data_IF_083129797059
#
_entry.id   IF_083129797059
#
_cell.length_a   1.000
_cell.length_b   1.000
_cell.length_c   1.000
_cell.angle_alpha   90.00
_cell.angle_beta   90.00
_cell.angle_gamma   90.00
#
_symmetry.space_group_name_H-M   'P 1'
#
loop_
_entity.id
_entity.type
_entity.pdbx_description
1 polymer ?
#
# COMPACT_ATOMS: atom_id res chain seq x y z
N UNK A 1 -3.26 -21.27 3.53
CA UNK A 1 -1.93 -20.22 4.29
C UNK A 1 -0.97 -19.09 2.89
N UNK A 2 -1.03 -18.56 2.95
CA UNK A 2 0.20 -17.75 2.03
C UNK A 2 1.12 -17.84 2.35
N UNK A 3 2.70 -17.70 1.25
CA UNK A 3 3.86 -18.05 1.40
C UNK A 3 4.49 -16.56 1.70
N UNK A 4 5.33 -16.24 2.47
CA UNK A 4 5.91 -15.20 2.57
C UNK A 4 7.06 -15.34 1.21
N UNK A 5 7.36 -14.66 0.29
CA UNK A 5 8.74 -14.72 -0.53
C UNK A 5 9.91 -13.20 -0.11
N UNK A 6 9.32 -12.24 0.11
CA UNK A 6 10.14 -11.00 0.72
C UNK A 6 9.22 -10.14 1.81
N UNK A 7 9.98 -9.83 2.73
CA UNK A 7 9.29 -8.87 3.73
C UNK A 7 10.67 -7.92 4.53
N UNK A 8 10.02 -6.62 3.73
CA UNK A 8 10.96 -5.50 4.06
C UNK A 8 10.09 -4.35 5.00
N UNK A 9 10.76 -4.28 6.22
CA UNK A 9 10.31 -3.53 7.07
C UNK A 9 10.60 -2.06 6.76
N UNK A 10 9.14 -1.01 6.84
CA UNK A 10 8.80 0.04 6.63
C UNK A 10 9.37 1.38 7.93
N UNK A 11 9.31 0.38 8.84
CA UNK A 11 9.35 1.36 10.28
C UNK A 11 7.98 1.53 11.11
N UNK A 12 8.30 1.15 12.13
CA UNK A 12 7.17 0.99 13.30
C UNK A 12 6.43 -0.34 12.85
N UNK A 13 6.69 -1.36 13.13
CA UNK A 13 6.12 -2.35 13.06
C UNK A 13 5.07 -2.71 11.64
N UNK A 14 5.52 -2.09 10.67
CA UNK A 14 4.77 -2.07 9.48
C UNK A 14 6.05 -2.16 8.36
N UNK A 15 5.53 -3.53 7.44
CA UNK A 15 5.97 -4.13 6.70
C UNK A 15 5.44 -4.04 5.34
N UNK A 16 6.10 -3.69 4.06
CA UNK A 16 5.83 -4.40 2.73
C UNK A 16 6.25 -6.00 2.76
N UNK A 17 5.31 -6.63 2.08
CA UNK A 17 5.36 -7.97 1.98
C UNK A 17 5.61 -8.28 0.30
N UNK A 18 5.77 -9.56 0.05
CA UNK A 18 5.56 -10.08 -1.12
C UNK A 18 4.97 -11.50 -0.73
N UNK A 19 3.68 -11.55 -0.89
CA UNK A 19 3.05 -12.74 -0.63
C UNK A 19 2.76 -13.78 -1.71
N UNK A 20 2.30 -15.36 -1.82
CA UNK A 20 1.70 -16.36 -2.64
C UNK A 20 0.59 -16.40 -1.91
N UNK A 21 -0.73 -16.31 -2.32
CA UNK A 21 -2.03 -16.68 -1.97
C UNK A 21 -1.66 -18.49 -2.61
N UNK A 22 -3.14 -19.19 -1.94
CA UNK A 22 -3.23 -20.41 -2.46
C UNK A 22 -3.69 -20.83 -3.64
N UNK A 23 -3.75 -19.98 -3.70
CA UNK A 23 -4.55 -20.44 -5.24
C UNK A 23 -3.20 -19.68 -6.60
N UNK A 24 -2.27 -19.87 -5.71
CA UNK A 24 -0.96 -19.39 -6.44
C UNK A 24 -0.92 -17.84 -7.24
N UNK A 25 -1.72 -16.93 -6.93
CA UNK A 25 -1.71 -15.31 -6.95
C UNK A 25 -0.86 -14.87 -5.72
N UNK A 26 0.05 -13.63 -6.80
CA UNK A 26 1.22 -13.16 -6.18
C UNK A 26 0.80 -11.63 -5.78
N UNK A 27 1.08 -11.31 -4.52
CA UNK A 27 0.36 -10.09 -3.99
C UNK A 27 1.50 -9.11 -3.41
N UNK A 28 1.43 -7.96 -3.19
CA UNK A 28 2.15 -7.32 -2.73
C UNK A 28 0.89 -6.28 -1.13
N UNK A 29 1.86 -6.94 0.09
CA UNK A 29 0.81 -6.32 1.06
C UNK A 29 2.02 -5.79 2.06
N UNK A 30 1.09 -4.59 2.33
CA UNK A 30 1.67 -3.25 3.01
C UNK A 30 0.29 -3.24 3.70
N UNK A 31 0.99 -3.69 5.67
CA UNK A 31 0.59 -3.92 6.60
C UNK A 31 1.49 -3.46 8.09
N UNK A 32 0.63 -2.63 8.96
CA UNK A 32 0.91 -2.71 10.23
C UNK A 32 0.81 -4.14 10.76
N UNK A 33 1.63 -4.40 11.92
CA UNK A 33 1.82 -5.88 12.61
C UNK A 33 2.26 -5.48 13.99
N UNK A 34 1.48 -6.30 14.58
CA UNK A 34 1.68 -6.49 16.24
C UNK A 34 2.62 -7.69 16.67
N UNK A 35 3.26 -6.98 17.92
CA UNK A 35 4.05 -8.07 18.35
C UNK A 35 3.54 -8.66 20.04
N UNK A 36 3.34 -9.69 20.61
CA UNK A 36 2.83 -10.21 21.67
C UNK A 36 2.94 -11.95 22.30
N UNK A 37 3.85 -11.94 23.21
CA UNK A 37 3.93 -13.07 23.93
C UNK A 37 4.88 -13.82 22.56
N UNK A 38 6.29 -12.83 21.84
CA UNK A 38 6.85 -13.69 20.86
C UNK A 38 6.36 -14.01 19.48
N UNK A 39 5.38 -13.28 19.51
CA UNK A 39 4.30 -13.50 17.88
C UNK A 39 4.22 -12.51 17.58
N UNK A 40 4.64 -12.20 16.33
CA UNK A 40 4.38 -11.40 15.42
C UNK A 40 2.77 -11.67 14.63
N UNK A 41 2.09 -10.69 14.45
CA UNK A 41 0.67 -11.12 13.65
C UNK A 41 0.38 -9.83 13.14
N UNK A 42 -0.22 -10.12 11.71
CA UNK A 42 -0.86 -8.73 11.02
C UNK A 42 -2.39 -8.29 11.41
N UNK A 43 -2.29 -7.23 11.64
CA UNK A 43 -3.42 -6.19 12.11
C UNK A 43 -4.32 -5.81 10.89
N UNK A 44 -5.26 -5.44 10.64
CA UNK A 44 -6.60 -4.90 9.95
C UNK A 44 -6.06 -3.85 9.09
N UNK A 45 -4.71 -3.00 9.62
CA UNK A 45 -4.56 -1.84 9.70
C UNK A 45 -3.13 -2.17 8.25
N UNK A 46 -4.13 -2.30 6.73
CA UNK A 46 -2.65 -2.52 5.91
C UNK A 46 -3.85 -2.56 4.57
N UNK A 47 -3.28 -3.06 3.64
CA UNK A 47 -3.30 -3.20 1.93
C UNK A 47 -3.31 -4.34 1.40
N UNK A 48 -3.48 -5.13 0.76
CA UNK A 48 -2.90 -6.10 -0.48
C UNK A 48 -3.72 -5.55 -1.52
N UNK A 49 -2.37 -5.48 -2.18
CA UNK A 49 -2.52 -4.63 -3.37
C UNK A 49 -2.14 -6.25 -4.27
N UNK A 50 -2.52 -6.43 -6.10
CA UNK A 50 -2.15 -7.41 -6.70
C UNK A 50 -1.16 -6.85 -7.65
N UNK A 51 -0.45 -7.56 -8.45
CA UNK A 51 0.51 -6.81 -9.30
C UNK A 51 0.07 -5.55 -10.21
N UNK A 52 -0.62 -5.52 -10.50
CA UNK A 52 -1.30 -4.49 -11.36
C UNK A 52 -1.47 -3.17 -10.49
N UNK A 53 -2.41 -3.72 -9.38
CA UNK A 53 -2.12 -2.44 -8.46
C UNK A 53 -1.20 -1.62 -7.84
N UNK A 54 -0.31 -2.73 -7.71
CA UNK A 54 1.58 -2.20 -6.93
C UNK A 54 2.07 -1.77 -8.43
N UNK A 55 2.24 -2.03 -9.33
CA UNK A 55 2.48 -1.29 -10.59
C UNK A 55 2.14 0.20 -10.91
N UNK A 56 0.24 -0.31 -11.02
CA UNK A 56 0.13 1.45 -10.50
C UNK A 56 0.49 2.63 -9.68
N UNK A 57 0.84 2.04 -8.74
CA UNK A 57 1.20 2.87 -7.34
C UNK A 57 2.05 3.59 -7.22
N UNK A 58 2.96 2.16 -7.68
CA UNK A 58 4.76 2.76 -8.45
C UNK A 58 4.83 4.20 -9.49
N UNK A 59 4.00 3.73 -10.63
CA UNK A 59 3.88 4.27 -11.45
C UNK A 59 3.13 6.13 -11.19
N UNK A 60 2.46 6.00 -10.14
CA UNK A 60 1.95 6.89 -9.41
C UNK A 60 3.12 7.77 -8.89
N UNK A 61 4.19 7.29 -8.05
CA UNK A 61 5.07 7.92 -7.26
C UNK A 61 5.51 9.13 -6.97
N UNK A 62 5.83 9.30 -8.80
CA UNK A 62 6.50 10.85 -9.16
C UNK A 62 5.52 11.87 -9.29
N UNK A 63 4.28 11.56 -9.45
CA UNK A 63 3.36 12.42 -8.89
C UNK A 63 2.69 12.57 -7.33
N UNK A 64 2.76 11.89 -6.70
CA UNK A 64 2.71 11.90 -5.62
C UNK A 64 3.38 12.99 -4.80
N UNK A 65 4.84 12.33 -4.87
CA UNK A 65 6.22 13.67 -4.37
C UNK A 65 5.93 14.77 -5.27
N UNK A 66 5.18 15.29 -6.11
CA UNK A 66 5.35 16.13 -6.59
C UNK A 66 3.92 17.22 -6.02
N UNK A 67 2.89 16.36 -5.45
CA UNK A 67 1.53 17.32 -4.80
C UNK A 67 1.63 17.30 -3.66
N UNK A 68 2.20 16.31 -2.86
CA UNK A 68 3.17 16.21 -1.60
C UNK A 68 3.84 17.54 -1.66
N UNK A 69 4.91 18.20 -2.06
CA UNK A 69 5.50 19.45 -2.34
C UNK A 69 4.57 20.66 -2.46
N UNK A 70 3.57 20.48 -3.59
CA UNK A 70 2.99 21.45 -3.48
C UNK A 70 1.68 21.84 -2.58
N UNK A 71 1.55 21.26 -1.66
CA UNK A 71 0.38 21.01 -0.54
C UNK A 71 -0.83 21.03 -0.77
N UNK A 72 -1.23 20.37 -2.07
CA UNK A 72 -2.84 20.70 -2.54
C UNK A 72 -3.18 18.72 -2.15
N UNK A 73 -4.72 19.00 -2.07
CA UNK A 73 -5.48 18.00 -1.50
C UNK A 73 -6.18 17.41 -2.97
N UNK A 74 -5.32 16.22 -3.32
CA UNK A 74 -5.91 15.47 -4.42
C UNK A 74 -5.76 14.10 -3.83
N UNK A 75 -6.71 13.24 -4.52
CA UNK A 75 -6.95 11.77 -4.30
C UNK A 75 -6.93 10.70 -5.75
N UNK A 76 -5.42 10.06 -5.98
CA UNK A 76 -5.99 9.44 -7.37
C UNK A 76 -6.60 7.87 -7.09
N UNK A 77 -7.15 7.43 -7.86
CA UNK A 77 -7.72 6.52 -8.41
C UNK A 77 -6.55 5.53 -8.97
N UNK A 78 -6.36 4.40 -7.98
CA UNK A 78 -5.37 3.43 -8.51
C UNK A 78 -6.08 2.25 -9.20
N UNK A 79 -7.41 2.43 -9.14
CA UNK A 79 -8.49 0.94 -9.39
C UNK A 79 -8.66 0.08 -8.43
N UNK A 80 -9.55 -0.56 -8.85
CA UNK A 80 -10.61 -1.56 -7.34
C UNK A 80 -10.78 -1.25 -6.23
N UNK A 81 -10.96 0.43 -6.49
CA UNK A 81 -11.91 1.04 -5.37
C UNK A 81 -10.44 1.88 -4.83
N UNK A 82 -9.42 1.64 -4.67
CA UNK A 82 -8.79 1.85 -3.54
C UNK A 82 -8.02 3.33 -4.73
N UNK A 83 -8.03 4.19 -3.27
CA UNK A 83 -7.50 5.77 -3.96
C UNK A 83 -6.24 6.28 -2.65
N UNK A 84 -5.19 6.84 -3.42
CA UNK A 84 -3.82 7.53 -3.12
C UNK A 84 -4.31 9.10 -2.17
N UNK A 85 -5.60 9.20 -1.01
CA UNK A 85 -5.82 10.85 -0.94
C UNK A 85 -4.52 11.40 -0.51
N UNK A 86 -4.04 12.38 -0.71
CA UNK A 86 -2.89 13.38 -0.37
C UNK A 86 -3.42 14.27 0.12
N UNK A 87 -3.41 14.93 1.34
CA UNK A 87 -3.84 16.39 2.03
C UNK A 87 -2.59 17.22 2.03
N UNK A 88 -2.48 18.42 1.42
CA UNK A 88 -1.89 19.81 1.74
C UNK A 88 -1.25 19.64 3.19
N UNK A 89 -2.18 19.67 4.04
CA UNK A 89 -1.43 19.59 5.23
C UNK A 89 -1.20 18.36 6.36
N UNK A 90 -0.72 17.15 5.88
CA UNK A 90 -0.13 16.40 6.22
C UNK A 90 0.51 15.80 5.36
N UNK A 91 1.95 15.30 5.82
CA UNK A 91 3.03 14.94 5.07
C UNK A 91 2.88 13.58 4.55
N UNK A 92 1.52 13.29 4.89
CA UNK A 92 1.36 11.52 5.18
C UNK A 92 0.80 10.73 3.85
N UNK A 93 1.34 9.56 3.06
CA UNK A 93 0.46 9.05 2.22
C UNK A 93 -0.09 7.85 2.67
N UNK A 94 -1.35 8.35 2.41
CA UNK A 94 -2.75 7.15 2.43
C UNK A 94 -2.79 6.20 1.24
N UNK A 95 -3.18 5.29 1.81
CA UNK A 95 -3.31 4.00 0.33
C UNK A 95 -4.66 3.17 1.25
N UNK A 96 -5.66 3.67 0.51
CA UNK A 96 -7.24 3.03 1.14
C UNK A 96 -8.23 2.88 0.37
N UNK A 97 -8.92 1.49 0.61
CA UNK A 97 -9.85 0.97 -0.36
C UNK A 97 -10.73 1.53 0.54
N UNK A 98 -11.95 1.96 -0.63
CA UNK A 98 -13.06 2.66 -0.59
C UNK A 98 -14.33 1.56 -1.16
N UNK A 99 -15.40 2.05 -0.36
CA UNK A 99 -16.51 1.67 -0.73
C UNK A 99 -18.07 2.08 -1.16
N UNK A 100 -19.06 2.04 -1.74
CA UNK A 100 -19.82 2.79 -2.23
C UNK A 100 -20.92 1.72 -1.01
N UNK A 101 -21.49 2.83 0.19
CA UNK A 101 -22.47 2.63 0.95
C UNK A 101 -24.04 2.05 -0.27
N UNK A 102 -24.73 1.62 0.47
CA UNK A 102 -26.11 1.26 -0.42
C UNK A 102 -26.89 2.61 -0.12
N UNK A 103 -26.65 3.42 0.22
CA UNK A 103 -27.89 4.50 0.73
C UNK A 103 -26.43 5.89 0.29
N UNK A 104 -25.66 5.77 0.11
CA UNK A 104 -24.92 6.97 -0.65
C UNK A 104 -24.43 6.94 -1.72
N UNK A 105 -24.67 8.17 -2.35
CA UNK A 105 -23.87 8.77 -3.94
C UNK A 105 -22.75 8.24 -3.93
N UNK A 106 -21.38 8.44 -3.05
CA UNK A 106 -20.19 8.46 -2.90
C UNK A 106 -19.81 7.92 -2.43
N UNK A 107 -18.65 7.61 -2.34
CA UNK A 107 -17.97 6.14 -2.09
C UNK A 107 -16.82 7.14 -0.62
N UNK A 108 -16.94 6.15 0.21
CA UNK A 108 -16.66 6.74 1.29
C UNK A 108 -14.78 5.29 1.56
N UNK A 109 -14.54 5.83 2.35
CA UNK A 109 -13.18 5.33 2.75
C UNK A 109 -13.77 4.21 3.80
N UNK A 110 -12.84 3.03 3.67
CA UNK A 110 -13.22 2.12 4.63
C UNK A 110 -11.90 1.68 5.69
N UNK A 111 -12.21 0.84 6.85
CA UNK A 111 -10.80 0.44 7.78
C UNK A 111 -9.87 -0.09 6.77
N UNK A 112 -9.92 -0.95 5.08
CA UNK A 112 -8.92 -1.22 5.16
C UNK A 112 -8.14 -0.28 3.97
N UNK A 113 -6.49 -0.31 4.26
CA UNK A 113 -5.77 0.84 4.31
C UNK A 113 -5.09 0.75 4.95
N UNK A 114 -3.81 1.97 4.74
CA UNK A 114 -2.60 2.25 5.69
C UNK A 114 -1.72 3.76 5.21
N UNK A 115 -1.82 4.15 6.36
CA UNK A 115 -1.06 5.78 6.09
C UNK A 115 -0.06 5.48 6.45
N UNK A 116 0.60 5.91 5.01
CA UNK A 116 2.60 5.75 5.33
C UNK A 116 3.29 6.90 5.98
N UNK A 117 3.64 7.34 6.93
CA UNK A 117 4.36 8.38 7.60
C UNK A 117 5.40 8.87 6.56
N UNK A 118 6.48 10.05 6.74
CA UNK A 118 7.18 10.69 5.72
C UNK A 118 8.36 9.31 5.75
N UNK A 119 8.87 8.92 6.79
CA UNK A 119 10.09 7.84 7.05
C UNK A 119 9.31 6.06 6.70
N UNK A 120 8.43 6.11 6.07
CA UNK A 120 7.56 4.37 5.54
C UNK A 120 7.56 4.77 4.38
N UNK A 121 6.87 6.20 3.98
CA UNK A 121 6.55 6.58 2.48
C UNK A 121 8.70 6.50 1.96
N UNK A 122 9.01 6.63 2.63
CA UNK A 122 10.91 6.99 2.04
C UNK A 122 11.41 5.46 1.79
N UNK A 123 11.23 4.46 2.87
CA UNK A 123 11.53 3.32 3.44
C UNK A 123 10.81 2.51 1.46
N UNK A 124 9.62 2.80 1.35
CA UNK A 124 8.73 2.46 0.90
C UNK A 124 9.23 2.37 -1.17
N UNK A 125 9.59 3.80 -1.22
CA UNK A 125 10.36 4.23 -2.25
C UNK A 125 11.60 3.27 -2.20
N UNK A 126 12.60 3.13 -1.47
CA UNK A 126 13.65 2.74 -1.48
C UNK A 126 13.60 0.86 -2.00
N UNK A 127 12.23 0.65 -1.50
CA UNK A 127 12.13 -1.06 -1.55
C UNK A 127 11.51 -1.21 -2.97
N UNK A 128 11.37 -0.29 -3.64
CA UNK A 128 10.40 -0.33 -5.38
C UNK A 128 11.43 -1.73 -5.74
N UNK A 129 12.98 -1.19 -6.26
CA UNK A 129 13.85 -2.29 -7.12
C UNK A 129 13.98 -3.37 -6.30
N UNK A 130 13.80 -3.62 -4.97
CA UNK A 130 13.60 -4.72 -4.41
C UNK A 130 12.41 -6.24 -4.22
N UNK A 131 11.84 -5.29 -4.68
CA UNK A 131 10.16 -5.71 -4.41
C UNK A 131 10.00 -6.35 -6.13
N UNK A 132 10.34 -5.53 -7.18
CA UNK A 132 9.91 -5.86 -8.41
C UNK A 132 11.53 -6.99 -8.80
N UNK A 133 12.61 -7.11 -8.35
CA UNK A 133 13.72 -8.31 -8.55
C UNK A 133 12.91 -9.32 -7.67
N UNK A 134 12.16 -9.45 -6.81
CA UNK A 134 11.23 -10.56 -6.01
C UNK A 134 10.22 -10.85 -6.41
N UNK A 135 9.92 -9.58 -7.68
CA UNK A 135 8.48 -10.69 -8.59
C UNK A 135 8.42 -9.85 -9.85
N UNK A 136 9.27 -10.62 -10.48
CA UNK A 136 9.88 -10.67 -12.61
C UNK A 136 8.30 -10.36 -13.26
N UNK A 137 7.16 -10.63 -12.69
CA UNK A 137 6.35 -10.41 -13.71
C UNK A 137 5.91 -8.76 -13.39
N UNK A 138 6.23 -8.12 -12.17
CA UNK A 138 6.40 -6.31 -12.58
C UNK A 138 7.21 -5.88 -13.73
N UNK A 139 7.79 -6.60 -14.18
CA UNK A 139 8.46 -5.97 -15.39
C UNK A 139 7.82 -6.55 -16.54
N UNK A 140 6.56 -7.35 -17.26
CA UNK A 140 5.94 -7.62 -17.92
C UNK A 140 4.85 -7.22 -18.10
N UNK A 141 4.00 -6.35 -16.85
CA UNK A 141 2.85 -5.71 -16.64
C UNK A 141 3.23 -4.34 -17.19
#
# INVERSE_FOLDING_TARGET
MSTTQCSLELGNERYIQVCTLDNGERIVDIREWKSSENRQFPTKKGISLNLQLFKTLTLSIDLIDTDLAKKEDLNYHIGANIFLPIKGDSPCVNIRKYRKPENEENLVPTKKGICLRPLEYLNLKLYLSSIEKAVSELETI
#
